data_IF_973725108162
#
_entry.id   IF_973725108162
#
_cell.length_a   1.000
_cell.length_b   1.000
_cell.length_c   1.000
_cell.angle_alpha   90.00
_cell.angle_beta   90.00
_cell.angle_gamma   90.00
#
_symmetry.space_group_name_H-M   'P 1'
#
loop_
_entity.id
_entity.type
_entity.pdbx_description
1 polymer ?
#
# COMPACT_ATOMS: atom_id res chain seq x y z
N UNK A 1 18.17 -25.62 -10.84
CA UNK A 1 17.06 -24.60 -11.38
C UNK A 1 16.83 -23.68 -10.47
N UNK A 2 17.19 -22.17 -11.37
CA UNK A 2 16.70 -21.36 -10.68
C UNK A 2 15.57 -20.77 -10.84
N UNK A 3 14.61 -20.47 -10.21
CA UNK A 3 13.58 -19.71 -10.16
C UNK A 3 13.42 -18.35 -10.39
N UNK A 4 12.93 -17.99 -11.75
CA UNK A 4 12.67 -16.90 -11.80
C UNK A 4 11.63 -16.08 -11.13
N UNK A 5 12.05 -15.44 -9.93
CA UNK A 5 11.10 -14.65 -9.46
C UNK A 5 10.30 -13.59 -10.03
N UNK A 6 9.32 -13.78 -9.56
CA UNK A 6 7.91 -12.75 -10.63
C UNK A 6 8.00 -11.55 -9.69
N UNK A 7 8.48 -10.36 -10.76
CA UNK A 7 8.21 -8.63 -10.03
C UNK A 7 7.00 -8.04 -9.05
N UNK A 8 7.49 -7.66 -8.53
CA UNK A 8 6.14 -7.28 -7.39
C UNK A 8 5.30 -6.77 -8.27
N UNK A 9 5.72 -5.82 -9.62
CA UNK A 9 4.80 -5.15 -10.42
C UNK A 9 3.71 -6.33 -11.39
N UNK A 10 4.72 -8.03 -11.99
CA UNK A 10 4.06 -8.39 -11.86
C UNK A 10 3.08 -8.60 -11.39
N UNK A 11 3.11 -9.83 -10.26
CA UNK A 11 2.31 -10.57 -9.04
C UNK A 11 0.92 -9.48 -8.72
N UNK A 12 1.20 -8.12 -8.99
CA UNK A 12 0.30 -6.86 -8.50
C UNK A 12 -0.85 -7.18 -9.91
N UNK A 13 -0.34 -7.25 -10.90
CA UNK A 13 -0.89 -7.43 -12.05
C UNK A 13 -1.99 -8.42 -12.37
N UNK A 14 -1.26 -9.38 -11.87
CA UNK A 14 -2.29 -10.43 -11.87
C UNK A 14 -3.02 -10.84 -10.82
N UNK A 15 -3.42 -9.88 -9.66
CA UNK A 15 -4.43 -9.60 -9.16
C UNK A 15 -5.42 -9.30 -9.66
N UNK A 16 -5.05 -7.91 -10.62
CA UNK A 16 -6.11 -7.60 -11.43
C UNK A 16 -6.87 -8.37 -12.35
N UNK A 17 -6.30 -9.38 -13.07
CA UNK A 17 -6.20 -10.60 -13.99
C UNK A 17 -7.30 -11.16 -13.46
N UNK A 18 -7.59 -11.52 -11.97
CA UNK A 18 -8.27 -12.71 -10.93
C UNK A 18 -9.11 -12.39 -10.78
N UNK A 19 -9.92 -11.38 -10.93
CA UNK A 19 -10.90 -10.43 -10.46
C UNK A 19 -11.19 -9.54 -9.51
N UNK A 20 -11.98 -9.33 -8.56
CA UNK A 20 -12.16 -8.18 -7.72
C UNK A 20 -11.29 -8.65 -6.62
N UNK A 21 -10.47 -7.92 -5.64
CA UNK A 21 -9.80 -8.31 -4.49
C UNK A 21 -9.69 -7.09 -3.16
N UNK A 22 -9.53 -6.92 -2.56
CA UNK A 22 -9.44 -6.06 -1.33
C UNK A 22 -8.06 -5.67 -1.59
N UNK A 23 -7.60 -4.16 -1.09
CA UNK A 23 -6.49 -3.25 -1.47
C UNK A 23 -6.90 -2.51 -0.59
N UNK A 24 -6.25 -2.78 1.25
CA UNK A 24 -6.42 -1.86 2.34
C UNK A 24 -5.40 -0.68 2.43
N UNK A 25 -5.87 0.18 2.95
CA UNK A 25 -5.05 2.00 2.64
C UNK A 25 -4.17 2.04 4.17
N UNK A 26 -3.25 1.31 4.47
CA UNK A 26 -2.54 1.72 5.66
C UNK A 26 -2.01 3.07 5.71
N UNK A 27 -1.81 3.58 6.48
CA UNK A 27 -1.36 5.47 6.62
C UNK A 27 0.20 5.38 7.57
N UNK A 28 0.72 4.37 7.97
CA UNK A 28 2.32 4.15 8.93
C UNK A 28 2.40 2.89 8.57
N UNK A 29 3.74 2.44 9.35
CA UNK A 29 4.37 0.98 8.94
C UNK A 29 3.24 0.03 10.10
N UNK A 30 2.81 0.55 11.42
CA UNK A 30 2.35 -0.33 12.27
C UNK A 30 1.08 -0.80 11.39
N UNK A 31 0.50 0.05 10.95
CA UNK A 31 -1.01 -0.27 10.11
C UNK A 31 -0.71 -1.12 8.92
N UNK A 32 0.65 -1.14 7.85
CA UNK A 32 0.64 -1.74 6.94
C UNK A 32 1.15 -3.00 7.39
N UNK A 33 2.02 -3.42 8.29
CA UNK A 33 2.01 -4.61 9.27
C UNK A 33 1.18 -4.96 9.73
N UNK A 34 0.29 -4.46 10.14
CA UNK A 34 -0.90 -5.10 10.40
C UNK A 34 -1.90 -6.16 9.41
N UNK A 35 -1.44 -5.14 8.68
CA UNK A 35 -2.65 -5.50 7.42
C UNK A 35 -2.62 -6.68 6.19
N UNK A 36 -0.77 -6.53 6.46
CA UNK A 36 0.26 -7.99 6.13
C UNK A 36 -0.63 -9.15 6.94
N UNK A 37 -0.34 -8.79 8.14
CA UNK A 37 -0.17 -10.46 9.24
C UNK A 37 -1.74 -10.81 8.92
N UNK A 38 -3.32 -9.67 8.53
CA UNK A 38 -4.14 -10.44 8.01
C UNK A 38 -4.38 -10.84 6.63
N UNK A 39 -3.32 -11.09 5.93
CA UNK A 39 -3.28 -12.25 5.12
C UNK A 39 -3.71 -11.53 3.32
N UNK A 40 -3.45 -9.52 3.32
CA UNK A 40 -4.44 -9.29 2.40
C UNK A 40 -2.65 -8.76 1.55
N UNK A 41 -2.85 -9.27 0.55
CA UNK A 41 -2.31 -9.66 -1.10
C UNK A 41 -1.12 -8.59 -1.70
N UNK A 42 -1.88 -7.26 -1.37
CA UNK A 42 -1.35 -5.77 -1.72
C UNK A 42 -1.82 -4.49 -1.07
N UNK A 43 -1.33 -3.84 -0.87
CA UNK A 43 -1.80 -2.25 -0.42
C UNK A 43 -1.62 -1.09 -1.19
N UNK A 44 -2.66 -0.36 -1.04
CA UNK A 44 -2.09 1.27 -1.15
C UNK A 44 -2.43 2.20 -0.32
N UNK A 45 -1.05 3.21 -0.20
CA UNK A 45 -1.45 4.37 0.70
C UNK A 45 -2.44 5.43 0.34
N UNK A 46 -2.65 5.94 1.13
CA UNK A 46 -3.42 6.54 2.08
C UNK A 46 -3.08 8.56 2.23
N UNK A 47 -3.32 9.32 1.03
CA UNK A 47 -2.54 10.95 1.54
C UNK A 47 -3.81 11.64 2.62
N UNK A 48 -4.80 11.21 2.59
CA UNK A 48 -5.55 11.60 3.64
C UNK A 48 -5.48 10.85 4.97
N UNK A 49 -5.35 9.28 4.89
CA UNK A 49 -4.93 9.01 6.70
C UNK A 49 -3.49 9.62 7.01
N UNK A 50 -2.31 9.54 6.13
CA UNK A 50 -1.24 10.13 6.55
C UNK A 50 -0.90 11.64 6.56
N UNK A 51 -1.76 12.54 6.38
CA UNK A 51 -1.97 13.89 6.62
C UNK A 51 -2.77 14.17 7.77
N UNK A 52 -4.17 12.87 7.85
CA UNK A 52 -4.66 13.45 9.03
C UNK A 52 -3.91 12.57 10.58
N UNK A 53 -2.98 11.80 10.42
CA UNK A 53 -1.85 11.92 11.27
C UNK A 53 -0.80 12.47 11.41
N UNK A 54 -0.69 13.78 11.07
CA UNK A 54 0.30 14.45 11.05
C UNK A 54 -1.11 16.29 11.16
N UNK A 55 -2.12 16.22 11.43
CA UNK A 55 -2.96 17.38 12.39
C UNK A 55 -2.99 17.98 11.05
N UNK A 56 -2.82 17.72 9.27
CA UNK A 56 -3.18 18.32 8.24
C UNK A 56 -4.08 17.83 7.66
N UNK A 57 -4.98 18.93 6.40
CA UNK A 57 -6.21 18.11 5.65
C UNK A 57 -5.50 17.73 4.66
N UNK A 58 -6.54 16.65 4.14
CA UNK A 58 -6.11 16.12 2.94
C UNK A 58 -5.49 16.73 1.86
N UNK A 59 -4.15 16.18 1.08
CA UNK A 59 -3.89 17.08 -0.12
C UNK A 59 -2.64 18.05 0.67
N UNK A 60 -2.59 18.30 1.98
CA UNK A 60 -1.73 19.55 2.87
C UNK A 60 -0.20 18.83 2.62
N UNK A 61 0.17 17.79 2.50
CA UNK A 61 1.36 16.92 3.13
C UNK A 61 2.19 17.26 1.36
N UNK A 62 3.01 17.88 1.25
CA UNK A 62 4.09 17.82 0.17
C UNK A 62 4.52 16.58 -0.75
N UNK A 63 4.93 16.28 -1.52
CA UNK A 63 5.55 15.30 -1.90
C UNK A 63 6.55 14.91 -1.19
N UNK A 64 7.38 15.70 -1.03
CA UNK A 64 9.02 15.19 -0.51
C UNK A 64 8.20 14.50 0.83
N UNK A 65 7.70 14.92 1.83
CA UNK A 65 7.44 14.32 2.52
C UNK A 65 6.52 13.24 2.93
N UNK A 66 5.95 13.01 1.96
CA UNK A 66 5.35 12.00 1.13
C UNK A 66 5.76 10.20 1.04
N UNK A 67 7.45 10.77 0.13
CA UNK A 67 8.19 10.09 -0.01
C UNK A 67 9.26 9.47 0.88
N UNK A 68 9.48 10.33 1.61
CA UNK A 68 10.13 10.11 2.76
C UNK A 68 9.93 9.11 3.35
#
# INVERSE_FOLDING_TARGET
>A
MTSSQTSLAAKFRALHESGCFVLPNPWDIGTAIYVEHLGFKALATTSAGFAFSRGKPDGGVPRDEMLA
#
